data_IF_511242256120
#
_entry.id   IF_511242256120
#
_cell.length_a   1.000
_cell.length_b   1.000
_cell.length_c   1.000
_cell.angle_alpha   90.00
_cell.angle_beta   90.00
_cell.angle_gamma   90.00
#
_symmetry.space_group_name_H-M   'P 1'
#
loop_
_entity.id
_entity.type
_entity.pdbx_description
1 polymer ?
#
# COMPACT_ATOMS: atom_id res chain seq x y z
N UNK A 1 -1.14 10.33 -2.89
CA UNK A 1 -0.82 8.81 -3.59
C UNK A 1 -2.35 9.01 -4.56
N UNK A 2 -3.32 8.83 -4.49
CA UNK A 2 -4.33 8.75 -5.24
C UNK A 2 -4.27 9.52 -6.27
N UNK A 3 -4.16 10.97 -6.57
CA UNK A 3 -3.87 11.85 -6.83
C UNK A 3 -2.97 11.45 -8.31
N UNK A 4 -1.68 11.38 -7.89
CA UNK A 4 -0.39 11.00 -8.37
C UNK A 4 -0.42 9.48 -9.28
N UNK A 5 -1.08 8.59 -8.31
CA UNK A 5 -1.39 7.49 -9.76
C UNK A 5 -2.68 7.88 -10.90
N UNK A 6 -3.32 8.36 -10.74
CA UNK A 6 -4.51 9.49 -11.82
C UNK A 6 -3.70 10.33 -12.62
N UNK A 7 -2.79 10.55 -12.44
CA UNK A 7 -1.80 11.62 -12.94
C UNK A 7 -1.13 11.35 -13.81
N UNK A 8 -0.50 9.76 -13.44
CA UNK A 8 0.21 8.82 -14.61
C UNK A 8 -0.46 7.99 -15.58
N UNK A 9 -1.65 8.06 -15.47
CA UNK A 9 -2.65 7.47 -16.07
C UNK A 9 -2.57 6.19 -15.53
N UNK A 10 -2.10 5.45 -14.68
CA UNK A 10 -1.34 3.80 -14.06
C UNK A 10 -2.69 3.51 -13.17
N UNK A 11 -2.53 2.40 -12.47
CA UNK A 11 -3.23 1.85 -11.52
C UNK A 11 -2.87 2.07 -10.01
N UNK A 12 -3.87 2.53 -9.21
CA UNK A 12 -3.25 2.41 -7.68
C UNK A 12 -3.94 1.74 -6.83
N UNK A 13 -2.94 1.19 -5.81
CA UNK A 13 -3.45 -0.20 -5.06
C UNK A 13 -2.79 0.73 -3.43
N UNK A 14 -3.58 0.12 -2.33
CA UNK A 14 -2.96 1.13 -1.22
C UNK A 14 -3.21 -0.66 -0.40
N UNK A 15 -2.50 -0.95 0.83
CA UNK A 15 -2.41 -2.03 1.43
C UNK A 15 -1.57 -1.87 2.48
N UNK A 16 -2.11 -2.14 3.82
CA UNK A 16 -2.21 -2.45 5.05
C UNK A 16 -1.06 -2.93 5.14
N UNK A 17 -0.20 -2.88 5.77
CA UNK A 17 0.83 -4.04 6.83
C UNK A 17 0.31 -4.46 8.10
N UNK A 18 -0.20 -5.72 8.49
CA UNK A 18 -0.42 -6.25 9.34
C UNK A 18 0.28 -7.48 9.70
N UNK A 19 0.41 -7.82 10.80
CA UNK A 19 1.42 -9.00 11.36
C UNK A 19 0.97 -10.45 11.19
N UNK A 20 -0.65 -10.45 10.11
CA UNK A 20 -1.15 -11.58 9.68
C UNK A 20 -0.38 -11.82 7.81
N UNK A 21 -0.72 -10.72 7.89
CA UNK A 21 -0.52 -10.38 5.97
C UNK A 21 0.84 -11.51 5.88
N UNK A 22 0.91 -12.00 4.85
CA UNK A 22 1.61 -12.95 4.21
C UNK A 22 1.95 -12.66 2.87
N UNK A 23 3.01 -13.22 2.44
CA UNK A 23 3.48 -12.96 1.33
C UNK A 23 2.80 -12.87 -0.20
N UNK A 24 1.94 -14.18 -0.02
CA UNK A 24 0.81 -14.22 -1.15
C UNK A 24 -0.17 -13.36 -1.23
N UNK A 25 -0.41 -12.50 0.06
CA UNK A 25 -1.65 -11.47 -0.15
C UNK A 25 -0.50 -10.11 -0.84
N UNK A 26 0.86 -10.11 -0.85
CA UNK A 26 1.41 -8.94 -1.84
C UNK A 26 1.57 -9.47 -3.15
N UNK A 27 2.22 -10.59 -3.54
CA UNK A 27 2.90 -11.13 -5.01
C UNK A 27 1.52 -11.95 -5.45
N UNK A 28 0.25 -12.41 -4.53
CA UNK A 28 -0.44 -13.24 -5.65
C UNK A 28 -0.16 -14.59 -5.66
N UNK A 29 -1.32 -15.06 -5.75
CA UNK A 29 -1.57 -16.80 -5.44
C UNK A 29 -2.08 -17.41 -6.60
N UNK A 30 -2.23 -18.83 -6.93
CA UNK A 30 -2.86 -19.65 -7.79
C UNK A 30 -3.69 -19.90 -7.45
N UNK A 31 -4.87 -20.02 -7.72
CA UNK A 31 -6.29 -20.76 -7.20
C UNK A 31 -6.76 -21.60 -7.97
N UNK A 32 -7.24 -22.57 -7.46
CA UNK A 32 -7.60 -24.14 -8.77
C UNK A 32 -9.36 -23.70 -8.49
N UNK A 33 -9.40 -23.62 -9.78
CA UNK A 33 -10.96 -23.50 -10.63
C UNK A 33 -11.22 -24.94 -10.83
N UNK A 34 -12.13 -25.15 -9.88
CA UNK A 34 -13.17 -26.73 -10.33
C UNK A 34 -13.91 -26.37 -11.91
N UNK A 35 -14.52 -25.61 -11.81
CA UNK A 35 -15.27 -25.69 -13.46
C UNK A 35 -14.45 -25.51 -14.12
N UNK A 36 -13.15 -25.19 -14.12
CA UNK A 36 -12.06 -25.42 -15.54
C UNK A 36 -11.37 -26.43 -15.06
N UNK A 37 -10.97 -27.25 -14.21
CA UNK A 37 -10.21 -28.17 -14.07
C UNK A 37 -8.49 -27.11 -13.55
N UNK A 38 -8.54 -25.90 -13.43
CA UNK A 38 -7.60 -25.43 -13.83
C UNK A 38 -6.86 -24.40 -12.47
N UNK A 39 -5.64 -23.90 -12.62
CA UNK A 39 -5.20 -22.84 -11.47
C UNK A 39 -5.39 -21.26 -12.56
N UNK A 40 -5.87 -20.33 -11.93
CA UNK A 40 -6.08 -18.81 -12.23
C UNK A 40 -4.98 -18.20 -11.13
N UNK A 41 -4.27 -17.69 -12.16
CA UNK A 41 -3.52 -16.81 -11.12
C UNK A 41 -4.28 -15.24 -10.93
N UNK A 42 -4.14 -14.87 -9.16
CA UNK A 42 -4.63 -13.67 -8.73
C UNK A 42 -3.53 -13.26 -8.39
N UNK A 43 -3.88 -12.20 -9.07
CA UNK A 43 -2.34 -10.64 -8.98
C UNK A 43 -2.47 -9.87 -7.91
N UNK A 44 -1.82 -9.69 -7.17
CA UNK A 44 -1.27 -9.28 -5.77
C UNK A 44 -1.41 -7.99 -6.15
N UNK A 45 -1.29 -6.94 -5.41
CA UNK A 45 -1.28 -5.74 -5.39
C UNK A 45 0.36 -4.65 -5.65
N UNK A 46 1.12 -5.89 -5.89
CA UNK A 46 2.59 -5.37 -6.47
C UNK A 46 2.22 -5.12 -7.85
N UNK A 47 1.20 -5.76 -8.52
CA UNK A 47 0.89 -5.57 -10.31
C UNK A 47 0.12 -4.77 -10.36
N UNK A 48 0.22 -3.16 -9.39
CA UNK A 48 -0.37 -1.96 -9.73
C UNK A 48 1.02 -0.72 -10.31
N UNK A 49 0.57 0.15 -10.54
CA UNK A 49 1.46 1.13 -10.91
C UNK A 49 1.84 1.62 -9.92
N UNK A 50 1.07 2.32 -8.70
CA UNK A 50 1.69 3.07 -7.81
C UNK A 50 1.18 2.55 -6.22
N UNK A 51 1.83 1.66 -6.00
CA UNK A 51 1.69 0.66 -4.22
C UNK A 51 2.00 1.77 -3.80
N UNK A 52 0.46 2.09 -2.52
CA UNK A 52 0.93 2.54 -0.82
C UNK A 52 0.97 1.03 0.29
N UNK A 53 2.04 1.05 0.75
CA UNK A 53 2.25 -0.21 1.62
C UNK A 53 2.25 0.54 2.68
N UNK A 54 1.31 0.79 3.35
CA UNK A 54 1.32 1.39 4.84
C UNK A 54 1.39 0.80 6.20
N UNK A 55 2.40 1.28 7.03
CA UNK A 55 3.23 0.92 8.02
C UNK A 55 3.62 -0.34 7.85
N UNK A 56 4.77 -0.77 6.73
CA UNK A 56 5.66 -1.67 6.48
C UNK A 56 6.26 -2.73 7.17
N UNK A 57 6.77 -1.58 8.66
CA UNK A 57 7.57 -2.53 9.54
C UNK A 57 6.43 -3.38 10.39
N UNK A 58 5.02 -3.50 10.65
CA UNK A 58 4.06 -4.37 10.93
C UNK A 58 4.30 -5.50 10.36
N UNK A 59 4.55 -5.61 9.39
CA UNK A 59 4.31 -7.43 8.93
C UNK A 59 5.71 -8.24 9.15
N UNK A 60 5.78 -9.36 9.29
CA UNK A 60 6.97 -10.12 9.46
C UNK A 60 7.97 -9.56 8.28
N UNK A 61 9.32 -10.04 8.45
CA UNK A 61 10.50 -10.01 7.64
C UNK A 61 10.27 -10.70 6.63
N UNK A 62 9.64 -11.70 6.81
CA UNK A 62 9.70 -12.40 5.72
C UNK A 62 8.13 -11.76 4.36
N UNK A 63 7.04 -11.30 5.14
CA UNK A 63 6.49 -10.43 4.13
C UNK A 63 6.41 -9.48 4.03
N UNK A 64 7.65 -8.63 4.53
CA UNK A 64 8.28 -7.46 3.80
C UNK A 64 9.43 -7.80 3.03
N UNK A 65 10.10 -8.43 2.94
CA UNK A 65 10.74 -9.60 2.19
C UNK A 65 9.90 -9.35 0.39
N UNK A 66 9.10 -10.33 0.80
CA UNK A 66 8.32 -10.27 -0.70
C UNK A 66 7.77 -9.06 -1.26
N UNK A 67 7.79 -7.92 -0.65
CA UNK A 67 7.47 -6.70 -1.43
C UNK A 67 8.84 -5.77 -1.84
N UNK A 68 9.94 -6.36 -1.27
CA UNK A 68 11.26 -5.67 -1.70
C UNK A 68 11.89 -6.11 -2.82
N UNK A 69 12.13 -7.44 -2.84
CA UNK A 69 12.50 -8.53 -3.89
C UNK A 69 11.45 -7.91 -4.82
N UNK A 70 10.03 -7.64 -4.92
CA UNK A 70 9.60 -7.38 -5.88
C UNK A 70 9.29 -5.68 -6.80
N UNK A 71 9.91 -5.31 -5.58
CA UNK A 71 11.01 -4.06 -6.05
C UNK A 71 12.08 -3.69 -6.66
N UNK A 72 13.16 -4.99 -6.42
CA UNK A 72 14.17 -4.92 -6.72
C UNK A 72 14.62 -5.51 -8.53
N UNK A 73 13.32 -6.65 -8.15
CA UNK A 73 13.63 -7.68 -9.35
C UNK A 73 12.73 -6.59 -10.25
N UNK A 74 11.47 -6.29 -10.12
CA UNK A 74 10.63 -5.10 -11.38
C UNK A 74 9.49 -6.96 -11.61
N UNK A 75 9.95 -8.04 -11.14
CA UNK A 75 8.91 -9.37 -11.59
C UNK A 75 8.48 -10.05 -10.21
N UNK A 76 7.68 -10.76 -10.15
CA UNK A 76 7.40 -11.90 -9.03
C UNK A 76 7.43 -13.26 -9.51
N UNK A 77 7.87 -14.48 -9.04
CA UNK A 77 8.14 -15.82 -8.98
C UNK A 77 6.95 -16.34 -8.86
N UNK A 78 6.38 -17.35 -9.01
CA UNK A 78 4.95 -18.05 -7.94
C UNK A 78 4.58 -19.39 -8.54
N UNK A 79 4.72 -20.27 -8.29
CA UNK A 79 4.64 -21.63 -8.62
C UNK A 79 5.69 -22.03 -10.54
N UNK A 80 6.57 -21.49 -10.31
CA UNK A 80 7.92 -21.56 -10.94
C UNK A 80 7.46 -20.62 -12.20
N UNK A 81 6.55 -19.75 -12.37
CA UNK A 81 5.87 -19.01 -13.13
C UNK A 81 6.69 -17.58 -12.72
N UNK A 82 7.31 -16.90 -13.59
CA UNK A 82 7.56 -15.54 -13.33
C UNK A 82 6.58 -14.66 -14.10
N UNK A 83 6.68 -13.47 -13.75
CA UNK A 83 5.69 -12.48 -14.17
C UNK A 83 6.46 -11.16 -13.65
N UNK A 84 6.37 -10.28 -15.41
CA UNK A 84 6.75 -8.76 -14.90
C UNK A 84 6.06 -7.90 -14.39
N UNK A 85 6.20 -7.13 -13.32
CA UNK A 85 5.37 -6.18 -12.76
C UNK A 85 5.54 -4.85 -14.01
N UNK A 86 4.26 -4.13 -13.96
CA UNK A 86 3.10 -2.87 -14.70
C UNK A 86 4.96 -2.02 -14.71
N UNK A 87 5.09 -0.87 -16.15
CA UNK A 87 5.42 0.30 -16.15
C UNK A 87 5.15 0.95 -16.49
N UNK A 88 5.03 2.36 -15.77
CA UNK A 88 6.08 2.30 -14.20
C UNK A 88 5.55 1.85 -13.40
N UNK A 89 6.19 1.41 -12.35
CA UNK A 89 5.96 0.61 -10.95
C UNK A 89 6.91 1.49 -10.17
N UNK A 90 5.95 1.83 -8.81
CA UNK A 90 6.09 2.96 -7.78
C UNK A 90 5.82 2.45 -6.57
N UNK A 91 6.73 2.30 -5.44
CA UNK A 91 6.06 2.03 -3.56
C UNK A 91 6.39 3.21 -3.30
N UNK A 92 5.08 3.79 -2.50
CA UNK A 92 5.39 4.37 -1.47
C UNK A 92 5.10 3.40 -0.32
N UNK A 93 6.12 3.52 0.56
CA UNK A 93 6.12 2.97 1.83
C UNK A 93 5.60 3.64 3.27
N UNK A 94 5.09 3.29 4.10
CA UNK A 94 5.38 4.59 5.15
C UNK A 94 5.80 3.48 6.43
N UNK A 95 6.50 3.81 7.55
CA UNK A 95 6.41 3.12 9.07
C UNK A 95 5.62 3.88 10.11
N UNK A 96 5.38 3.23 10.74
CA UNK A 96 4.94 3.84 12.14
C UNK A 96 6.57 3.50 13.45
N UNK A 97 6.45 4.54 14.03
CA UNK A 97 7.14 4.84 15.07
C UNK A 97 8.00 3.34 15.49
N UNK A 98 9.24 3.09 15.84
CA UNK A 98 9.45 1.92 16.06
C UNK A 98 9.79 1.70 17.52
N UNK A 99 9.35 2.64 18.39
CA UNK A 99 9.18 2.11 19.65
C UNK A 99 7.52 1.54 19.96
N UNK A 100 7.14 1.05 19.26
CA UNK A 100 5.69 -0.09 19.48
C UNK A 100 5.72 -0.82 19.24
N UNK A 101 5.71 -1.99 20.26
CA UNK A 101 5.96 -3.49 20.80
C UNK A 101 4.56 -4.14 19.23
N UNK A 102 5.47 -5.18 19.00
CA UNK A 102 5.11 -5.70 17.46
C UNK A 102 5.67 -5.47 16.07
N UNK A 103 6.59 -4.48 16.29
CA UNK A 103 6.89 -3.75 14.93
C UNK A 103 8.32 -4.46 14.70
N UNK A 104 8.42 -4.77 13.39
CA UNK A 104 9.33 -5.28 12.62
C UNK A 104 10.54 -4.33 12.01
N UNK A 105 11.13 -3.11 12.35
CA UNK A 105 12.26 -2.39 11.86
C UNK A 105 12.72 -2.93 10.37
N UNK A 106 12.53 -1.90 9.49
CA UNK A 106 13.35 -2.49 8.02
C UNK A 106 14.61 -2.22 8.45
N UNK A 107 15.65 -3.04 8.13
CA UNK A 107 17.68 -2.81 8.20
C UNK A 107 17.67 -1.84 7.44
N UNK A 108 19.12 -1.56 7.57
CA UNK A 108 19.41 -0.54 6.86
C UNK A 108 19.42 -1.35 5.09
N UNK A 109 19.65 -2.08 5.01
CA UNK A 109 20.48 -2.65 3.79
C UNK A 109 19.34 -2.61 3.41
N UNK A 110 18.05 -2.79 3.61
CA UNK A 110 16.72 -2.63 2.99
C UNK A 110 15.71 -1.57 2.54
N UNK A 111 16.38 -0.25 3.78
CA UNK A 111 15.97 0.95 3.48
C UNK A 111 17.00 1.93 1.90
N UNK A 112 18.06 1.14 2.01
CA UNK A 112 18.50 1.62 0.67
C UNK A 112 17.91 1.24 -0.70
N UNK A 113 16.91 0.59 -0.67
CA UNK A 113 16.13 0.27 -1.93
C UNK A 113 15.03 1.24 -2.20
N UNK A 114 14.58 2.16 -1.30
CA UNK A 114 14.20 3.34 -1.32
C UNK A 114 15.01 4.64 -1.65
N UNK A 115 14.03 5.49 -2.89
CA UNK A 115 15.05 6.47 -3.36
C UNK A 115 15.11 7.32 -2.74
N UNK A 116 14.11 7.56 -1.75
CA UNK A 116 14.17 9.15 -1.01
C UNK A 116 13.18 8.36 0.29
N UNK A 117 13.47 8.49 1.55
CA UNK A 117 13.30 8.77 3.04
C UNK A 117 12.54 10.14 3.32
N UNK A 118 11.40 10.52 3.64
CA UNK A 118 10.94 11.60 3.94
C UNK A 118 10.51 11.52 5.83
N UNK A 119 11.29 12.15 6.80
CA UNK A 119 11.01 12.37 7.72
C UNK A 119 9.63 13.18 8.00
N UNK A 120 8.12 12.41 8.79
CA UNK A 120 7.29 12.85 8.94
C UNK A 120 7.28 13.60 10.14
N UNK A 121 7.04 15.06 9.91
CA UNK A 121 6.92 15.97 11.26
C UNK A 121 5.68 16.43 11.38
N UNK A 122 4.78 16.73 12.50
CA UNK A 122 3.78 17.36 12.69
C UNK A 122 3.83 18.84 12.39
N UNK A 123 3.50 19.43 11.27
CA UNK A 123 3.23 20.58 10.88
C UNK A 123 3.54 21.56 11.71
N UNK A 124 3.57 23.17 11.45
CA UNK A 124 3.56 24.28 12.04
C UNK A 124 2.05 24.49 12.94
N UNK A 125 1.79 24.64 13.71
CA UNK A 125 0.48 25.41 14.46
C UNK A 125 -0.51 26.02 13.09
N UNK A 126 -0.19 27.24 12.83
CA UNK A 126 -0.40 27.59 11.64
C UNK A 126 -0.76 26.68 10.56
N UNK A 127 -0.64 26.00 10.33
CA UNK A 127 -0.86 25.14 8.78
C UNK A 127 -1.64 23.88 9.97
N UNK A 128 -1.65 23.14 10.91
CA UNK A 128 -2.34 22.52 11.51
C UNK A 128 -3.53 22.97 11.50
N UNK A 129 -3.95 24.45 11.72
CA UNK A 129 -5.38 25.28 11.81
C UNK A 129 -5.73 25.25 10.57
N UNK A 130 -4.96 25.49 9.82
CA UNK A 130 -5.37 25.80 8.36
C UNK A 130 -5.63 24.38 7.62
N UNK A 131 -5.10 22.89 7.89
CA UNK A 131 -5.33 21.52 7.65
C UNK A 131 -7.25 21.45 8.48
N UNK A 132 -7.48 21.90 9.62
CA UNK A 132 -8.64 21.97 10.61
C UNK A 132 -9.46 22.64 9.78
N UNK A 133 -9.42 23.70 9.35
CA UNK A 133 -10.16 24.79 8.93
C UNK A 133 -10.91 24.14 7.78
N UNK A 134 -9.94 23.70 6.18
CA UNK A 134 -10.38 22.99 5.54
C UNK A 134 -11.16 21.48 5.52
N UNK A 135 -10.69 21.19 6.18
CA UNK A 135 -11.72 19.80 6.82
C UNK A 135 -12.85 19.89 7.10
N UNK A 136 -12.89 20.99 8.18
CA UNK A 136 -14.21 21.78 8.42
C UNK A 136 -14.98 21.98 7.56
N UNK A 137 -14.75 22.94 6.58
CA UNK A 137 -15.22 23.70 5.44
C UNK A 137 -15.97 22.51 4.38
N UNK A 138 -15.06 21.53 4.68
CA UNK A 138 -15.56 20.41 3.61
C UNK A 138 -16.72 19.45 3.87
N UNK A 139 -16.74 19.53 5.51
CA UNK A 139 -18.20 19.21 5.92
C UNK A 139 -19.33 20.25 5.53
N UNK A 140 -19.34 20.89 4.76
CA UNK A 140 -20.82 21.46 4.37
C UNK A 140 -20.53 21.24 2.72
N UNK A 141 -21.45 20.54 2.18
CA UNK A 141 -23.28 20.57 2.06
C UNK A 141 -23.71 19.39 1.93
N UNK A 142 -24.49 19.34 2.75
CA UNK A 142 -25.65 18.19 2.62
C UNK A 142 -26.26 17.29 3.37
N UNK A 143 -26.87 17.51 4.82
CA UNK A 143 -28.17 16.63 5.14
C UNK A 143 -29.37 17.51 5.65
N UNK A 144 -29.97 17.24 4.42
CA UNK A 144 -31.34 17.86 4.41
C UNK A 144 -32.39 16.51 4.79
N UNK A 145 -32.41 16.16 6.28
CA UNK A 145 -33.57 15.58 6.85
C UNK A 145 -34.60 15.93 6.05
N UNK A 146 -34.97 15.14 5.48
CA UNK A 146 -36.33 15.21 5.09
C UNK A 146 -36.88 13.84 5.23
N UNK A 147 -37.88 13.84 5.21
CA UNK A 147 -38.51 12.50 5.56
C UNK A 147 -38.51 11.36 6.40
N UNK A 148 -39.09 11.96 7.61
CA UNK A 148 -40.53 11.11 8.23
C UNK A 148 -41.18 12.04 9.23
N UNK A 149 -42.15 12.30 9.22
CA UNK A 149 -43.19 12.11 9.55
C UNK A 149 -44.55 13.60 9.15
N UNK A 150 -45.79 12.16 9.16
CA UNK A 150 -47.13 12.85 8.89
C UNK A 150 -47.21 13.33 7.94
#
# INVERSE_FOLDING_TARGET
AHTLADSIGGTFKRLQFTPDLLPSDIIGYNLYRQHNGGFDFIAGPVFSNLLLADEINRASPRTQSALLESMNERQVSIDGETRALPEPFLVVATQNDTSATGTFPLPEPQLDRFLLSIPMSLPREEIQLDILKFHANRRSPADPADHRDA
#
